data_IF_143280865339
#
_entry.id   IF_143280865339
#
_cell.length_a   1.000
_cell.length_b   1.000
_cell.length_c   1.000
_cell.angle_alpha   90.00
_cell.angle_beta   90.00
_cell.angle_gamma   90.00
#
_symmetry.space_group_name_H-M   'P 1'
#
loop_
_entity.id
_entity.type
_entity.pdbx_description
1 polymer ?
#
# COMPACT_ATOMS: atom_id res chain seq x y z
N UNK A 1 0.37 -40.26 -15.23
CA UNK A 1 -0.42 -39.24 -15.78
C UNK A 1 -0.94 -38.89 -14.78
N UNK A 2 -0.65 -38.75 -13.23
CA UNK A 2 -1.37 -38.13 -12.65
C UNK A 2 -1.10 -36.63 -11.78
N UNK A 3 -0.20 -35.94 -12.26
CA UNK A 3 0.50 -34.73 -12.08
C UNK A 3 -1.24 -33.55 -12.49
N UNK A 4 -0.98 -34.18 -13.64
CA UNK A 4 -1.91 -32.79 -14.97
C UNK A 4 -3.22 -33.14 -14.22
N UNK A 5 -3.50 -33.88 -13.83
CA UNK A 5 -4.96 -34.40 -13.65
C UNK A 5 -4.84 -33.52 -11.97
N UNK A 6 -4.44 -33.83 -10.93
CA UNK A 6 -4.31 -32.94 -9.79
C UNK A 6 -4.42 -31.59 -9.90
N UNK A 7 -3.50 -30.78 -11.02
CA UNK A 7 -3.18 -29.64 -11.39
C UNK A 7 -4.33 -29.19 -11.89
N UNK A 8 -5.39 -29.72 -12.28
CA UNK A 8 -6.38 -29.82 -13.03
C UNK A 8 -7.84 -29.64 -12.37
N UNK A 9 -7.61 -30.54 -11.27
CA UNK A 9 -9.03 -30.90 -10.05
C UNK A 9 -8.18 -29.70 -9.06
N UNK A 10 -7.30 -28.93 -8.95
CA UNK A 10 -7.42 -27.52 -8.23
C UNK A 10 -7.35 -26.76 -8.13
N UNK A 11 -7.71 -26.10 -9.86
CA UNK A 11 -8.03 -25.28 -10.99
C UNK A 11 -9.53 -25.58 -10.73
N UNK A 12 -10.34 -25.63 -10.64
CA UNK A 12 -12.27 -25.98 -11.07
C UNK A 12 -12.76 -26.18 -9.74
N UNK A 13 -12.22 -26.06 -8.38
CA UNK A 13 -12.51 -25.46 -6.78
C UNK A 13 -12.41 -23.54 -7.13
N UNK A 14 -13.19 -23.06 -7.30
CA UNK A 14 -13.31 -21.37 -7.41
C UNK A 14 -12.77 -21.10 -5.99
N UNK A 15 -11.37 -20.38 -6.04
CA UNK A 15 -10.56 -19.78 -5.13
C UNK A 15 -11.51 -18.90 -4.82
N UNK A 16 -11.28 -18.83 -3.53
CA UNK A 16 -12.17 -17.77 -2.85
C UNK A 16 -11.60 -16.87 -2.62
N UNK A 17 -10.80 -16.08 -3.36
CA UNK A 17 -10.12 -14.63 -2.93
C UNK A 17 -11.30 -13.60 -1.92
N UNK A 18 -12.15 -13.85 -1.84
CA UNK A 18 -13.24 -13.07 -1.13
C UNK A 18 -12.69 -12.58 -0.01
N UNK A 19 -11.85 -13.04 0.80
CA UNK A 19 -11.09 -12.41 2.01
C UNK A 19 -10.17 -11.33 1.62
N UNK A 20 -9.11 -11.51 0.36
CA UNK A 20 -8.38 -10.25 0.08
C UNK A 20 -9.18 -9.45 -1.13
N UNK A 21 -9.92 -10.22 -1.72
CA UNK A 21 -11.11 -9.26 -2.23
C UNK A 21 -11.84 -8.90 -1.51
N UNK A 22 -12.39 -8.89 -0.50
CA UNK A 22 -13.44 -8.34 0.45
C UNK A 22 -12.20 -7.24 1.81
N UNK A 23 -11.02 -7.49 1.55
CA UNK A 23 -10.45 -6.22 2.08
C UNK A 23 -10.16 -5.20 1.29
N UNK A 24 -9.67 -5.22 0.04
CA UNK A 24 -9.68 -4.31 -1.25
C UNK A 24 -10.81 -4.04 -1.51
N UNK A 25 -12.06 -4.54 -1.56
CA UNK A 25 -13.60 -4.34 -1.69
C UNK A 25 -13.56 -3.52 -0.92
N UNK A 26 -13.54 -4.06 0.17
CA UNK A 26 -14.39 -3.35 1.50
C UNK A 26 -13.80 -1.66 1.66
N UNK A 27 -11.90 -1.55 1.19
CA UNK A 27 -11.95 -0.26 1.22
C UNK A 27 -12.58 0.36 -0.09
N UNK A 28 -12.32 0.33 -1.28
CA UNK A 28 -12.88 0.24 -2.13
C UNK A 28 -14.26 0.65 -2.51
N UNK A 29 -15.59 -0.39 -1.80
CA UNK A 29 -16.45 0.19 -1.57
C UNK A 29 -16.92 1.10 -0.36
N UNK A 30 -16.39 1.33 0.84
CA UNK A 30 -15.96 2.21 1.73
C UNK A 30 -15.44 3.40 0.95
N UNK A 31 -14.90 3.70 -0.12
CA UNK A 31 -14.08 4.91 -0.30
C UNK A 31 -14.88 5.15 -2.40
N UNK A 32 -14.53 4.37 -2.83
CA UNK A 32 -15.34 4.37 -4.30
C UNK A 32 -16.46 5.61 -4.64
N UNK A 33 -17.36 5.98 -3.40
CA UNK A 33 -18.44 6.79 -3.04
C UNK A 33 -17.59 7.76 -3.13
N UNK A 34 -16.06 8.33 -3.08
CA UNK A 34 -15.74 9.74 -3.33
C UNK A 34 -16.12 10.55 -5.30
N UNK A 35 -16.98 11.34 -5.08
CA UNK A 35 -16.43 11.83 -6.55
C UNK A 35 -15.09 11.86 -6.79
N UNK A 36 -15.23 11.23 -8.08
CA UNK A 36 -13.72 11.26 -8.68
C UNK A 36 -13.27 12.59 -8.38
N UNK A 37 -11.51 12.55 -8.03
CA UNK A 37 -10.92 13.81 -7.50
C UNK A 37 -11.04 15.04 -8.77
N UNK A 38 -12.25 15.79 -8.75
CA UNK A 38 -12.38 16.69 -9.44
C UNK A 38 -10.91 17.19 -9.42
N UNK A 39 -10.44 17.05 -11.16
CA UNK A 39 -9.48 17.77 -11.82
C UNK A 39 -9.28 19.15 -11.17
N UNK A 40 -9.27 19.85 -10.17
CA UNK A 40 -8.83 21.26 -9.67
C UNK A 40 -7.40 21.75 -9.70
N UNK A 41 -6.53 21.38 -11.09
CA UNK A 41 -5.71 21.99 -10.66
C UNK A 41 -5.69 23.02 -12.33
N UNK A 42 -5.49 24.08 -12.76
CA UNK A 42 -4.84 24.66 -13.87
C UNK A 42 -3.26 24.68 -13.88
N UNK A 43 -2.40 23.78 -13.05
CA UNK A 43 -1.08 23.99 -13.35
C UNK A 43 -0.43 22.76 -12.90
N UNK A 44 0.72 22.52 -13.80
CA UNK A 44 2.02 21.63 -13.94
C UNK A 44 2.15 20.38 -13.02
N UNK A 45 0.89 19.96 -13.35
CA UNK A 45 1.08 18.20 -13.06
C UNK A 45 1.36 17.57 -11.72
N UNK A 46 1.88 18.12 -10.61
CA UNK A 46 2.01 17.93 -9.16
C UNK A 46 0.58 17.81 -8.39
N UNK A 47 0.56 16.99 -7.67
CA UNK A 47 -1.23 16.19 -7.26
C UNK A 47 -0.26 17.09 -5.93
N UNK A 48 -1.24 17.25 -4.85
CA UNK A 48 -1.07 18.38 -3.61
C UNK A 48 -0.53 17.86 -2.62
N UNK A 49 -0.85 16.17 -2.62
CA UNK A 49 -0.09 15.46 -1.78
C UNK A 49 1.53 15.59 -2.28
N UNK A 50 1.80 15.64 -3.26
CA UNK A 50 3.19 15.69 -3.65
C UNK A 50 4.13 17.06 -3.36
N UNK A 51 3.20 18.23 -3.75
CA UNK A 51 3.33 19.91 -3.58
C UNK A 51 3.66 19.75 -2.00
N UNK A 52 2.77 19.03 -0.90
CA UNK A 52 3.30 19.29 0.50
C UNK A 52 4.41 18.88 1.05
N UNK A 53 4.87 17.90 0.10
CA UNK A 53 6.10 17.05 0.58
C UNK A 53 7.10 17.53 0.22
N UNK A 54 7.00 18.29 -0.71
CA UNK A 54 8.21 19.56 -1.70
C UNK A 54 8.25 20.70 -0.91
N UNK A 55 7.08 21.24 -0.56
CA UNK A 55 7.38 22.87 0.38
C UNK A 55 6.67 22.90 1.74
N UNK A 56 6.68 21.71 1.98
CA UNK A 56 5.82 22.16 3.14
C UNK A 56 4.33 22.00 2.84
N UNK A 57 3.19 21.87 4.03
CA UNK A 57 2.13 22.13 3.99
C UNK A 57 1.39 23.58 3.94
N UNK A 58 1.66 24.46 4.83
CA UNK A 58 2.00 25.80 4.43
C UNK A 58 1.76 26.59 3.36
N UNK A 59 3.05 26.12 2.84
CA UNK A 59 2.99 26.45 1.67
C UNK A 59 2.52 26.36 0.28
N UNK A 60 1.95 25.15 -0.27
CA UNK A 60 1.30 24.11 0.05
C UNK A 60 -0.43 24.49 -0.47
N UNK A 61 -0.67 25.19 0.91
CA UNK A 61 -1.73 25.39 1.27
C UNK A 61 -2.21 26.84 0.79
N UNK A 62 -1.21 27.81 0.96
CA UNK A 62 -1.13 29.30 0.09
C UNK A 62 -0.74 29.19 -1.65
N UNK A 63 -0.85 28.21 -2.06
CA UNK A 63 -0.14 28.18 -3.50
C UNK A 63 -1.49 27.50 -4.19
N UNK A 64 -2.31 26.41 -3.57
CA UNK A 64 -3.29 26.19 -4.49
C UNK A 64 -4.37 26.23 -3.65
N UNK A 65 -4.53 26.43 -2.05
CA UNK A 65 -5.82 26.82 -1.36
C UNK A 65 -6.18 28.08 -1.45
N UNK A 66 -5.39 29.11 -0.75
CA UNK A 66 -5.44 30.19 -0.85
C UNK A 66 -6.46 31.01 -0.92
N UNK A 67 -7.00 30.71 -2.22
CA UNK A 67 -8.65 31.13 -2.56
C UNK A 67 -9.80 30.57 -1.86
N UNK A 68 -9.47 29.27 -0.97
CA UNK A 68 -10.80 28.37 -0.33
C UNK A 68 -10.92 29.16 0.80
N UNK A 69 -12.28 29.39 0.63
CA UNK A 69 -13.04 30.55 1.75
C UNK A 69 -12.85 29.75 3.20
N UNK A 70 -12.50 28.37 3.85
CA UNK A 70 -12.95 28.36 5.12
C UNK A 70 -11.36 27.32 5.43
N UNK A 71 -10.90 27.00 6.81
CA UNK A 71 -9.98 26.29 7.30
C UNK A 71 -10.59 24.88 6.91
N UNK A 72 -12.12 25.02 7.38
CA UNK A 72 -12.85 23.83 6.81
C UNK A 72 -12.55 23.24 5.35
N UNK A 73 -13.01 24.13 4.57
CA UNK A 73 -13.22 23.62 2.95
C UNK A 73 -11.48 23.50 2.49
N UNK A 74 -10.76 23.90 3.77
CA UNK A 74 -9.01 23.68 2.73
C UNK A 74 -8.42 22.24 3.32
N UNK A 75 -9.27 21.86 5.08
CA UNK A 75 -9.04 20.53 5.55
C UNK A 75 -9.51 19.11 4.84
N UNK A 76 -10.62 19.55 4.18
CA UNK A 76 -11.70 18.53 3.48
C UNK A 76 -11.42 18.50 1.98
N UNK A 77 -10.36 19.45 1.60
CA UNK A 77 -9.84 19.41 0.50
C UNK A 77 -8.32 18.50 -0.06
N UNK A 78 -7.97 18.42 1.94
CA UNK A 78 -6.24 18.12 1.71
C UNK A 78 -6.54 16.44 2.08
N UNK A 79 -7.65 16.43 2.98
CA UNK A 79 -8.50 14.75 3.63
C UNK A 79 -8.84 14.39 2.01
N UNK A 80 -9.53 14.40 1.26
CA UNK A 80 -9.59 13.61 -0.09
C UNK A 80 -8.41 13.89 -1.20
N UNK A 81 -7.50 14.45 -1.05
CA UNK A 81 -6.25 14.17 -1.72
C UNK A 81 -5.37 13.22 -1.01
N UNK A 82 -5.40 13.30 -0.19
CA UNK A 82 -4.52 12.22 0.75
C UNK A 82 -5.48 10.76 0.78
N UNK A 83 -6.47 10.77 0.69
CA UNK A 83 -7.55 9.08 0.84
C UNK A 83 -7.18 9.10 -0.76
N UNK A 84 -7.11 10.02 -1.59
CA UNK A 84 -7.52 9.23 -3.15
C UNK A 84 -5.53 8.71 -3.23
N UNK A 85 -4.66 9.42 -2.77
CA UNK A 85 -3.35 9.02 -2.93
C UNK A 85 -3.26 7.41 -2.25
N UNK A 86 -3.96 7.14 -1.05
CA UNK A 86 -3.92 6.17 -0.38
C UNK A 86 -4.41 4.71 -1.14
N UNK A 87 -5.49 5.00 -1.87
CA UNK A 87 -6.38 4.35 -2.20
C UNK A 87 -5.59 4.29 -3.82
N UNK A 88 -5.63 4.98 -3.84
CA UNK A 88 -4.12 4.52 -5.78
C UNK A 88 -2.92 3.78 -5.40
N UNK A 89 -2.45 4.16 -4.55
CA UNK A 89 -1.56 3.30 -3.68
C UNK A 89 -1.25 2.00 -3.23
N UNK A 90 -2.41 1.51 -2.99
CA UNK A 90 -3.04 0.70 -1.79
C UNK A 90 -2.58 -0.94 -2.65
N UNK A 91 -2.83 -1.05 -4.04
CA UNK A 91 -2.77 -2.13 -4.72
C UNK A 91 -0.98 -2.26 -4.53
N UNK A 92 0.18 -1.32 -4.31
CA UNK A 92 1.43 -1.68 -4.47
C UNK A 92 1.57 -1.98 -2.78
N UNK A 93 1.57 -1.39 -1.84
CA UNK A 93 1.55 -2.05 -0.58
C UNK A 93 0.20 -2.02 -0.14
N UNK A 94 -0.65 -2.76 0.13
CA UNK A 94 -2.35 -2.84 0.99
C UNK A 94 -1.92 -2.68 2.68
N UNK A 95 -0.97 -3.44 3.22
CA UNK A 95 -0.66 -3.37 4.85
C UNK A 95 -0.23 -1.91 4.85
N UNK A 96 0.58 -1.42 4.26
CA UNK A 96 1.14 -0.01 4.25
C UNK A 96 -0.31 0.74 4.44
N UNK A 97 -0.65 1.07 3.35
CA UNK A 97 -1.35 2.32 2.64
C UNK A 97 -2.95 1.89 3.99
N UNK A 98 -3.09 0.15 4.41
CA UNK A 98 -4.65 0.20 5.11
C UNK A 98 -4.23 1.01 6.40
N UNK A 99 -2.99 1.04 7.31
CA UNK A 99 -2.44 1.74 8.40
C UNK A 99 -2.76 3.50 7.94
N UNK A 100 -1.82 3.70 6.97
CA UNK A 100 -2.40 5.32 6.25
C UNK A 100 -3.62 5.54 6.67
N UNK A 101 -4.52 4.70 6.22
CA UNK A 101 -5.97 5.02 6.08
C UNK A 101 -6.48 5.37 7.66
N UNK A 102 -6.23 4.49 8.30
CA UNK A 102 -6.32 4.65 9.82
C UNK A 102 -6.24 5.69 10.62
N UNK A 103 -4.64 6.18 10.47
CA UNK A 103 -4.25 6.98 10.41
C UNK A 103 -5.27 8.59 10.32
N UNK A 104 -5.37 8.74 8.74
CA UNK A 104 -5.96 9.79 8.49
C UNK A 104 -7.54 9.81 9.10
N UNK A 105 -8.36 8.62 8.86
CA UNK A 105 -9.59 8.70 10.52
C UNK A 105 -9.21 8.99 10.79
N UNK A 106 -8.69 8.73 12.26
CA UNK A 106 -8.04 9.11 13.18
C UNK A 106 -7.82 10.97 13.37
N UNK A 107 -7.03 11.22 12.00
CA UNK A 107 -7.16 13.02 12.34
C UNK A 107 -7.82 13.95 11.79
N UNK A 108 -8.83 13.11 10.47
CA UNK A 108 -10.19 13.59 10.65
C UNK A 108 -11.08 13.53 11.69
N UNK A 109 -11.13 12.52 12.69
CA UNK A 109 -12.06 12.52 13.70
C UNK A 109 -11.47 13.80 14.51
N UNK A 110 -9.87 13.75 14.58
CA UNK A 110 -9.71 14.70 15.81
C UNK A 110 -10.13 16.07 15.67
N UNK A 111 -10.24 16.60 14.21
CA UNK A 111 -10.08 17.69 13.39
C UNK A 111 -11.85 18.05 13.36
N UNK A 112 -12.66 17.42 13.17
CA UNK A 112 -14.07 17.69 13.66
C UNK A 112 -14.40 17.43 15.17
N UNK A 113 -13.79 16.77 16.35
CA UNK A 113 -14.14 17.53 17.84
C UNK A 113 -13.32 18.25 17.89
N UNK A 114 -11.93 18.93 17.61
CA UNK A 114 -11.53 20.01 18.14
C UNK A 114 -11.41 20.85 17.18
N UNK A 115 -12.14 21.82 16.58
CA UNK A 115 -11.97 22.80 15.83
C UNK A 115 -10.55 24.05 15.87
N UNK A 116 -10.50 24.00 16.90
CA UNK A 116 -10.07 25.06 17.65
C UNK A 116 -8.13 24.62 17.78
N UNK A 117 -8.14 23.33 17.59
CA UNK A 117 -6.80 23.04 17.63
C UNK A 117 -6.03 22.79 15.96
N UNK A 118 -6.53 23.65 15.29
CA UNK A 118 -6.08 23.58 13.75
C UNK A 118 -4.58 23.25 13.19
N UNK A 119 -3.74 24.31 14.23
CA UNK A 119 -2.12 23.58 13.81
C UNK A 119 -2.29 22.41 13.95
N UNK A 120 -2.35 21.68 15.12
CA UNK A 120 -2.43 20.54 15.60
C UNK A 120 -2.75 19.36 14.54
N UNK A 121 -3.92 19.80 13.70
CA UNK A 121 -4.57 19.13 12.97
C UNK A 121 -2.86 19.16 11.51
N UNK A 122 -2.95 20.57 10.96
CA UNK A 122 -2.14 20.26 10.38
C UNK A 122 -0.76 19.84 10.03
N UNK A 123 -0.11 19.48 11.64
CA UNK A 123 0.95 18.80 11.98
C UNK A 123 0.78 17.45 11.42
N UNK A 124 -0.08 16.40 12.22
CA UNK A 124 -0.68 15.47 12.14
C UNK A 124 -0.84 14.89 10.92
N UNK A 125 -1.69 16.31 10.06
CA UNK A 125 -1.87 15.38 8.47
C UNK A 125 -0.44 15.91 7.30
N UNK A 126 0.66 16.71 7.77
CA UNK A 126 1.18 16.57 7.44
C UNK A 126 2.43 15.22 7.62
N UNK A 127 2.58 15.08 8.32
CA UNK A 127 3.45 13.81 8.53
C UNK A 127 3.07 12.44 8.06
N UNK A 128 1.39 12.18 8.03
CA UNK A 128 0.96 11.00 7.08
C UNK A 128 0.69 11.53 5.59
N UNK A 129 1.11 12.71 5.06
CA UNK A 129 1.36 13.16 3.97
C UNK A 129 3.16 12.77 3.65
N UNK A 130 3.64 13.07 4.42
CA UNK A 130 5.13 12.66 3.75
C UNK A 130 5.07 10.99 4.17
N UNK A 131 4.58 10.28 5.05
CA UNK A 131 5.02 9.07 5.09
C UNK A 131 4.24 7.92 3.67
N UNK A 132 2.56 8.76 3.69
CA UNK A 132 2.43 8.70 1.99
C UNK A 132 3.24 9.01 0.83
N UNK A 133 3.67 9.81 1.19
CA UNK A 133 4.43 10.17 -0.13
C UNK A 133 5.92 8.98 -0.55
N UNK A 134 5.99 9.12 0.81
CA UNK A 134 7.35 8.49 0.60
C UNK A 134 7.11 6.84 0.77
N UNK A 135 6.49 6.12 0.89
CA UNK A 135 5.86 4.99 0.87
C UNK A 135 6.74 4.11 1.90
N UNK A 136 7.20 5.21 3.37
CA UNK A 136 8.41 4.66 4.45
C UNK A 136 7.48 5.30 5.69
N UNK A 137 7.57 4.46 6.77
CA UNK A 137 7.63 5.21 8.34
C UNK A 137 8.85 4.92 9.14
N UNK A 138 8.99 5.73 9.93
CA UNK A 138 9.94 5.90 10.86
C UNK A 138 10.65 4.69 11.68
N UNK A 139 9.68 3.63 11.43
CA UNK A 139 10.27 1.99 11.88
C UNK A 139 11.06 1.36 10.65
N UNK A 140 10.82 1.56 9.82
CA UNK A 140 11.40 1.10 8.39
C UNK A 140 12.87 0.99 8.33
N UNK A 141 12.99 -0.61 8.98
CA UNK A 141 14.50 -1.20 8.54
C UNK A 141 15.10 -0.58 7.34
N UNK A 142 16.93 -0.20 7.71
CA UNK A 142 17.34 0.25 6.26
C UNK A 142 17.55 -0.27 5.09
N UNK A 143 17.43 -2.07 5.53
CA UNK A 143 17.67 -2.70 4.28
C UNK A 143 16.78 -2.33 3.63
N UNK A 144 15.59 -2.15 3.89
CA UNK A 144 14.27 -2.00 2.83
C UNK A 144 14.40 -0.91 1.95
N UNK A 145 15.31 -0.53 1.31
CA UNK A 145 15.94 0.73 0.28
C UNK A 145 15.38 0.66 -0.85
N UNK A 146 14.27 -0.08 -0.95
CA UNK A 146 13.38 -0.54 -2.61
C UNK A 146 11.74 -0.15 -1.89
N UNK A 147 10.93 0.16 -2.99
CA UNK A 147 9.43 -0.31 -2.28
C UNK A 147 9.17 -1.29 -2.62
N UNK A 148 9.87 -2.62 -3.46
CA UNK A 148 9.41 -3.76 -3.20
C UNK A 148 9.57 -4.66 -2.25
N UNK A 149 10.86 -4.51 -1.46
CA UNK A 149 11.28 -4.73 -0.34
C UNK A 149 10.87 -4.39 1.02
N UNK A 150 10.18 -2.92 0.81
CA UNK A 150 9.03 -2.57 2.29
C UNK A 150 7.85 -2.95 1.64
N UNK A 151 7.29 -3.44 0.76
CA UNK A 151 6.30 -3.91 0.57
C UNK A 151 5.87 -5.74 0.98
N UNK A 152 6.70 -6.17 0.45
CA UNK A 152 7.22 -7.58 1.07
C UNK A 152 6.87 -7.59 2.49
N UNK A 153 8.23 -6.50 3.25
CA UNK A 153 8.05 -6.46 4.45
C UNK A 153 6.52 -6.70 5.42
N UNK A 154 6.09 -5.75 5.09
CA UNK A 154 4.54 -4.86 5.56
C UNK A 154 3.57 -6.13 5.29
N UNK A 155 3.86 -7.04 4.74
CA UNK A 155 2.66 -8.06 4.03
C UNK A 155 3.14 -9.02 4.15
N UNK A 156 4.45 -9.90 4.74
CA UNK A 156 4.61 -10.87 5.27
C UNK A 156 4.71 -11.22 6.83
N UNK A 157 4.13 -10.22 7.72
CA UNK A 157 4.11 -10.53 8.69
C UNK A 157 3.17 -11.14 9.49
N UNK A 158 1.78 -11.35 8.64
CA UNK A 158 1.08 -12.57 9.22
C UNK A 158 1.48 -13.94 8.50
N UNK A 159 2.34 -14.48 7.43
CA UNK A 159 2.30 -15.64 7.47
C UNK A 159 3.44 -15.86 8.57
N UNK A 160 4.78 -14.94 8.49
CA UNK A 160 5.35 -15.64 9.73
C UNK A 160 4.61 -15.83 11.32
N UNK A 161 4.12 -14.95 11.27
CA UNK A 161 3.16 -14.39 12.65
C UNK A 161 2.12 -15.98 12.65
N UNK A 162 2.06 -16.77 12.30
CA UNK A 162 1.29 -17.78 11.62
C UNK A 162 2.58 -19.32 11.90
N UNK A 163 3.72 -19.07 11.61
CA UNK A 163 4.82 -19.93 12.45
C UNK A 163 4.74 -19.98 13.89
N UNK A 164 4.41 -18.69 14.45
CA UNK A 164 4.67 -18.62 15.84
C UNK A 164 6.29 -17.95 16.46
N UNK A 165 6.08 -17.44 17.63
CA UNK A 165 7.97 -16.78 18.15
C UNK A 165 7.38 -15.57 18.71
N UNK A 166 8.44 -15.08 19.71
CA UNK A 166 8.57 -13.46 19.94
C UNK A 166 8.33 -12.54 19.00
N UNK A 167 7.59 -12.11 19.83
CA UNK A 167 7.41 -10.53 18.41
C UNK A 167 8.77 -10.32 17.74
N UNK A 168 9.71 -9.53 18.31
CA UNK A 168 11.42 -9.74 18.07
C UNK A 168 12.06 -10.34 17.04
N UNK A 169 11.42 -12.29 17.14
CA UNK A 169 11.86 -13.19 16.26
C UNK A 169 11.06 -13.08 15.01
N UNK A 170 9.65 -12.80 15.45
CA UNK A 170 8.80 -12.48 14.08
C UNK A 170 9.36 -11.07 12.82
N UNK A 171 9.86 -9.97 13.87
CA UNK A 171 9.80 -8.87 13.14
C UNK A 171 11.45 -9.35 12.24
N UNK A 172 12.71 -10.05 12.76
CA UNK A 172 13.56 -10.31 11.94
C UNK A 172 13.36 -11.71 10.67
N UNK A 173 12.25 -12.65 11.63
CA UNK A 173 12.00 -13.76 10.61
C UNK A 173 11.07 -13.39 8.97
N UNK A 174 10.34 -12.10 9.13
CA UNK A 174 9.48 -11.17 8.55
C UNK A 174 10.72 -10.44 7.67
N UNK A 175 11.72 -9.68 8.38
CA UNK A 175 12.81 -8.83 7.57
C UNK A 175 13.59 -9.86 6.72
N UNK A 176 13.90 -11.05 7.39
CA UNK A 176 14.70 -11.81 6.86
C UNK A 176 13.81 -13.08 5.08
N UNK A 177 12.66 -12.73 5.35
CA UNK A 177 11.93 -13.34 4.15
C UNK A 177 11.59 -12.10 3.06
N UNK A 178 11.36 -11.04 3.48
CA UNK A 178 11.12 -10.43 2.64
C UNK A 178 12.57 -9.75 1.92
N UNK A 179 13.75 -9.86 2.40
CA UNK A 179 15.09 -9.78 1.70
C UNK A 179 15.54 -11.16 0.75
N UNK A 180 15.00 -12.27 1.11
CA UNK A 180 15.03 -13.41 0.42
C UNK A 180 14.23 -13.70 -0.36
N UNK A 181 12.51 -13.37 -0.58
CA UNK A 181 12.18 -13.61 -1.68
C UNK A 181 12.59 -11.97 -2.93
N UNK A 182 12.55 -10.88 -2.41
CA UNK A 182 13.52 -9.97 -3.08
C UNK A 182 14.53 -10.45 -4.35
N UNK A 183 15.52 -10.84 -3.75
CA UNK A 183 16.91 -10.90 -4.20
C UNK A 183 16.13 -12.20 -5.00
N UNK A 184 15.61 -13.34 -4.73
CA UNK A 184 15.36 -14.34 -5.39
C UNK A 184 14.43 -13.89 -6.74
N UNK A 185 13.77 -13.08 -6.38
CA UNK A 185 12.64 -13.02 -7.83
C UNK A 185 13.25 -12.13 -8.67
N UNK A 186 14.36 -10.88 -8.15
CA UNK A 186 15.41 -10.11 -8.80
C UNK A 186 16.11 -11.24 -9.77
N UNK A 187 16.91 -12.09 -9.22
CA UNK A 187 17.46 -13.20 -10.03
C UNK A 187 17.23 -14.42 -10.92
N UNK A 188 15.67 -14.70 -10.73
CA UNK A 188 14.84 -15.67 -11.49
C UNK A 188 14.08 -15.27 -12.05
N UNK A 189 13.71 -14.04 -11.91
CA UNK A 189 12.31 -13.61 -12.53
C UNK A 189 12.33 -13.89 -14.27
N UNK A 190 11.96 -13.99 -15.11
CA UNK A 190 11.36 -14.05 -16.48
C UNK A 190 11.93 -12.27 -16.97
N UNK A 191 12.28 -12.59 -17.67
CA UNK A 191 12.34 -11.00 -18.61
C UNK A 191 10.41 -10.62 -19.35
N UNK A 192 10.16 -9.52 -18.73
CA UNK A 192 8.78 -8.88 -19.34
C UNK A 192 7.69 -10.23 -19.11
N UNK A 193 7.66 -10.56 -17.79
CA UNK A 193 7.11 -11.61 -17.00
C UNK A 193 5.56 -11.08 -16.78
N UNK A 194 5.31 -9.70 -17.23
CA UNK A 194 3.61 -9.68 -16.67
C UNK A 194 2.90 -9.92 -17.63
N UNK A 195 1.69 -10.38 -17.85
CA UNK A 195 0.95 -10.26 -18.80
C UNK A 195 1.07 -11.69 -19.62
N UNK A 196 1.96 -12.42 -19.00
CA UNK A 196 2.29 -13.69 -19.70
C UNK A 196 2.08 -15.03 -18.56
N UNK A 197 0.94 -15.35 -18.67
CA UNK A 197 0.91 -16.52 -17.66
C UNK A 197 1.66 -17.54 -17.58
N UNK A 198 2.36 -17.75 -18.21
CA UNK A 198 3.43 -18.86 -18.43
C UNK A 198 5.00 -18.46 -17.82
N UNK A 199 5.27 -16.90 -17.61
CA UNK A 199 6.20 -16.35 -17.09
C UNK A 199 5.18 -15.85 -15.22
N UNK A 200 4.66 -15.81 -15.51
CA UNK A 200 3.49 -15.15 -14.00
C UNK A 200 3.59 -16.90 -13.31
N UNK A 201 3.53 -17.93 -13.71
CA UNK A 201 3.93 -19.07 -12.97
C UNK A 201 5.20 -19.39 -12.76
N UNK A 202 5.73 -18.65 -13.19
CA UNK A 202 7.43 -18.86 -12.96
C UNK A 202 7.62 -18.28 -11.46
N UNK A 203 7.51 -17.14 -11.00
CA UNK A 203 7.14 -16.19 -10.51
C UNK A 203 6.48 -17.04 -9.02
N UNK A 204 5.07 -17.70 -9.21
CA UNK A 204 4.20 -17.98 -8.65
C UNK A 204 4.99 -19.19 -7.78
N UNK A 205 5.76 -20.26 -8.67
CA UNK A 205 6.46 -21.12 -8.10
C UNK A 205 7.81 -20.77 -7.27
N UNK A 206 8.25 -19.45 -8.00
CA UNK A 206 9.70 -19.17 -6.72
C UNK A 206 8.76 -18.76 -5.44
N UNK A 207 7.22 -18.21 -5.41
CA UNK A 207 6.92 -17.43 -4.27
C UNK A 207 6.06 -19.08 -3.51
N UNK A 208 6.14 -19.89 -4.25
CA UNK A 208 5.19 -21.20 -3.62
C UNK A 208 6.91 -21.79 -2.41
N UNK A 209 7.76 -21.12 -2.81
CA UNK A 209 8.47 -22.90 -2.43
C UNK A 209 9.41 -21.73 -1.27
N UNK A 210 9.22 -20.29 -1.27
CA UNK A 210 9.35 -19.67 0.38
C UNK A 210 8.30 -19.78 1.24
N UNK A 211 6.74 -19.86 0.62
CA UNK A 211 5.81 -19.21 1.40
C UNK A 211 5.27 -20.91 1.70
N UNK A 212 4.98 -21.96 0.58
CA UNK A 212 4.42 -23.18 1.27
C UNK A 212 3.16 -23.08 1.12
N UNK A 213 1.98 -21.98 1.31
CA UNK A 213 0.71 -21.37 0.86
C UNK A 213 0.45 -21.13 -0.31
N UNK A 214 -0.94 -21.67 -0.80
CA UNK A 214 -1.45 -21.01 -1.80
C UNK A 214 -1.94 -19.87 -1.90
N UNK A 215 -2.88 -19.27 -0.61
CA UNK A 215 -3.09 -18.32 -0.45
C UNK A 215 -2.21 -16.81 -0.21
N UNK A 216 -1.67 -17.29 0.30
CA UNK A 216 0.06 -16.11 0.16
C UNK A 216 0.87 -16.13 -0.90
N UNK A 217 1.24 -17.29 -1.79
CA UNK A 217 1.36 -16.99 -3.25
C UNK A 217 0.58 -15.87 -4.07
N UNK A 218 -0.31 -16.23 -3.51
CA UNK A 218 -1.33 -15.11 -4.77
C UNK A 218 -1.64 -13.84 -3.98
N UNK A 219 -1.55 -13.77 -2.82
CA UNK A 219 -1.59 -12.80 -2.27
C UNK A 219 -0.08 -11.79 -2.47
N UNK A 220 1.30 -12.67 -1.81
CA UNK A 220 2.11 -11.29 -2.39
C UNK A 220 2.58 -11.59 -3.58
N UNK A 221 2.11 -12.46 -4.63
CA UNK A 221 2.35 -12.12 -6.13
C UNK A 221 1.63 -10.90 -7.12
N UNK A 222 0.39 -10.62 -6.25
CA UNK A 222 0.08 -9.52 -6.60
C UNK A 222 0.56 -8.30 -6.40
N UNK A 223 1.18 -8.10 -4.76
CA UNK A 223 1.90 -7.11 -4.28
C UNK A 223 3.31 -7.05 -5.49
N UNK A 224 3.85 -8.16 -5.50
CA UNK A 224 5.34 -8.40 -6.80
C UNK A 224 5.17 -7.60 -7.71
N UNK A 225 4.09 -8.17 -8.45
CA UNK A 225 3.49 -7.73 -9.66
C UNK A 225 3.05 -6.47 -9.78
N UNK A 226 2.52 -6.10 -8.84
CA UNK A 226 2.32 -4.38 -9.28
C UNK A 226 3.58 -2.93 -8.82
N UNK A 227 4.45 -3.54 -8.13
CA UNK A 227 6.23 -2.71 -8.18
C UNK A 227 6.80 -2.71 -9.56
N UNK A 228 6.87 -1.84 -10.13
CA UNK A 228 7.57 -1.95 -10.77
C UNK A 228 8.80 -1.94 -11.30
N UNK A 229 10.12 -2.00 -10.11
CA UNK A 229 11.15 -2.41 -10.50
C UNK A 229 12.08 -3.90 -10.49
N UNK A 230 10.51 -4.81 -10.24
CA UNK A 230 10.64 -6.20 -10.86
C UNK A 230 9.89 -6.54 -11.98
#
# INVERSE_FOLDING_TARGET
MKLREMVRNAAEERLDLKPFEADMRHLLDKYVTAEAPRKISPFDGIGLVELIVKTGIAAAIAERLGNVGSRAAVAETIENNVRAKIVTEMVSDPAFYEKMSELLDEVIRFRKERAEDYEEYLRRIADIVGKVGAGVSDETPKQLDTPGKRALFNNLGSWIGRQGGVAGEIEAGVLGAALRIDARIRSERPDDWRGSTAKENAIRQLLWQELGDKDDVERIFLIVRAQGEY
#
